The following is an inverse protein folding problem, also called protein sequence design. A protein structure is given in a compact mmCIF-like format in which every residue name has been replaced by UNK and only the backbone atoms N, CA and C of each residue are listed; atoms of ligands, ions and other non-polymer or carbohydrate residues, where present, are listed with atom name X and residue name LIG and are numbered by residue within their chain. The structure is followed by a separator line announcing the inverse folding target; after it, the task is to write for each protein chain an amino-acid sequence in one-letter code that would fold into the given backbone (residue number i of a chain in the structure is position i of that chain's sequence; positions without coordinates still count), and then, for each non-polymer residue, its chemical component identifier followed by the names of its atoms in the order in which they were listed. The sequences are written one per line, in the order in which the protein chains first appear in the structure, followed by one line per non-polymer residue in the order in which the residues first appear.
data_IF_676791557441
#
_entry.id   IF_676791557441
#
_cell.length_a   1.000
_cell.length_b   1.000
_cell.length_c   1.000
_cell.angle_alpha   90.00
_cell.angle_beta   90.00
_cell.angle_gamma   90.00
#
_symmetry.space_group_name_H-M   'P 1'
#
loop_
_entity.id
_entity.type
_entity.pdbx_description
1 polymer ?
#
# COMPACT_ATOMS: atom_id res chain seq x y z
N UNK A 1 -52.90 8.12 -17.94
CA UNK A 1 -52.14 7.54 -18.60
C UNK A 1 -50.65 7.77 -18.14
N UNK A 2 -50.21 8.15 -16.87
CA UNK A 2 -48.81 9.17 -17.08
C UNK A 2 -48.14 8.13 -16.08
N UNK A 3 -48.51 7.29 -14.77
CA UNK A 3 -48.04 6.89 -14.04
C UNK A 3 -47.34 5.58 -14.32
N UNK A 4 -47.52 4.94 -15.91
CA UNK A 4 -46.57 3.48 -16.41
C UNK A 4 -45.32 4.21 -16.48
N UNK A 5 -45.08 5.37 -17.36
CA UNK A 5 -43.33 5.90 -17.50
C UNK A 5 -42.54 5.60 -16.21
N UNK A 6 -42.98 6.13 -15.47
CA UNK A 6 -41.65 6.27 -14.17
C UNK A 6 -40.87 5.14 -13.59
N UNK A 7 -41.73 3.96 -13.80
CA UNK A 7 -41.48 2.81 -13.66
C UNK A 7 -40.12 2.19 -14.26
N UNK A 8 -40.31 2.63 -15.99
CA UNK A 8 -39.38 2.09 -16.54
C UNK A 8 -37.88 2.67 -16.27
N UNK A 9 -38.04 4.01 -16.33
CA UNK A 9 -36.67 4.57 -15.48
C UNK A 9 -36.00 4.23 -14.18
N UNK A 10 -36.62 3.61 -13.27
CA UNK A 10 -35.50 3.10 -12.08
C UNK A 10 -35.05 1.98 -12.44
N UNK A 11 -35.83 0.91 -13.65
CA UNK A 11 -35.17 -0.54 -13.92
C UNK A 11 -33.54 -0.72 -14.32
N UNK A 12 -33.74 0.78 -15.43
CA UNK A 12 -32.60 1.01 -16.39
C UNK A 12 -31.23 1.55 -15.60
N UNK A 13 -31.25 2.42 -14.15
CA UNK A 13 -30.30 2.85 -12.94
C UNK A 13 -29.79 1.38 -12.78
N UNK A 14 -30.67 0.93 -12.28
CA UNK A 14 -30.34 -0.70 -11.24
C UNK A 14 -29.09 -1.72 -12.44
N UNK A 15 -29.74 -1.75 -13.81
CA UNK A 15 -28.68 -2.58 -14.37
C UNK A 15 -27.43 -1.73 -15.55
N UNK A 16 -27.70 -0.49 -15.53
CA UNK A 16 -26.42 0.19 -16.11
C UNK A 16 -25.43 0.31 -14.31
N UNK A 17 -25.62 -0.06 -13.10
CA UNK A 17 -25.21 0.02 -12.41
C UNK A 17 -24.16 -1.31 -12.25
N UNK A 18 -25.21 -2.69 -12.28
CA UNK A 18 -24.30 -3.19 -12.19
C UNK A 18 -23.61 -4.03 -13.83
N UNK A 19 -24.12 -3.35 -14.79
CA UNK A 19 -23.22 -3.58 -15.92
C UNK A 19 -21.88 -2.90 -15.78
N UNK A 20 -22.03 -1.94 -15.00
CA UNK A 20 -20.50 -0.93 -14.85
C UNK A 20 -19.68 -1.62 -13.78
N UNK A 21 -20.26 -2.66 -12.60
CA UNK A 21 -19.72 -3.39 -11.71
C UNK A 21 -18.88 -4.54 -12.23
N UNK A 22 -19.69 -4.81 -13.39
CA UNK A 22 -18.92 -5.94 -14.14
C UNK A 22 -17.96 -5.57 -15.61
N UNK A 23 -17.86 -4.60 -15.60
CA UNK A 23 -17.37 -4.39 -16.53
C UNK A 23 -15.53 -3.92 -15.92
N UNK A 24 -15.70 -3.51 -14.57
CA UNK A 24 -14.59 -3.14 -14.01
C UNK A 24 -14.10 -4.40 -12.97
N UNK A 25 -14.43 -5.62 -13.66
CA UNK A 25 -13.76 -6.99 -13.02
C UNK A 25 -13.00 -7.53 -13.70
N UNK A 26 -12.19 -6.52 -14.44
CA UNK A 26 -10.67 -7.33 -14.36
C UNK A 26 -10.46 -7.58 -13.50
N UNK A 27 -9.83 -8.52 -12.99
CA UNK A 27 -8.99 -9.25 -11.97
C UNK A 27 -8.56 -8.46 -10.78
N UNK A 28 -9.38 -8.06 -10.04
CA UNK A 28 -8.82 -6.77 -9.06
C UNK A 28 -7.91 -7.77 -7.89
N UNK A 29 -6.60 -7.74 -7.87
CA UNK A 29 -5.63 -8.40 -7.45
C UNK A 29 -4.98 -7.56 -6.57
N UNK A 30 -5.01 -7.43 -5.22
CA UNK A 30 -4.21 -6.71 -3.95
C UNK A 30 -3.30 -8.03 -3.66
N UNK A 31 -1.93 -7.52 -3.34
CA UNK A 31 -1.08 -8.48 -3.17
C UNK A 31 -0.83 -8.70 -1.55
N UNK A 32 -0.16 -9.41 -1.13
CA UNK A 32 0.25 -9.81 0.15
C UNK A 32 1.01 -8.49 0.87
N UNK A 33 2.19 -7.71 -0.01
CA UNK A 33 2.82 -6.17 0.17
C UNK A 33 1.87 -5.29 0.37
N UNK A 34 0.74 -5.03 -0.92
CA UNK A 34 0.09 -4.06 -0.74
C UNK A 34 -0.87 -3.87 0.18
N UNK A 35 -1.35 -4.63 0.64
CA UNK A 35 -2.37 -4.64 1.93
C UNK A 35 -1.97 -4.37 3.08
N UNK A 36 -0.47 -4.53 3.41
CA UNK A 36 0.31 -4.70 4.94
C UNK A 36 0.66 -3.30 4.71
N UNK A 37 1.39 -2.84 3.60
CA UNK A 37 2.11 -1.98 3.29
C UNK A 37 1.11 -0.91 3.80
N UNK A 38 -0.25 -0.92 2.94
CA UNK A 38 -1.16 0.39 3.15
C UNK A 38 -1.96 0.50 4.87
N UNK A 39 -2.21 -0.95 4.87
CA UNK A 39 -2.37 -0.79 6.64
C UNK A 39 -1.55 -0.07 7.75
N UNK A 40 0.07 -0.44 7.32
CA UNK A 40 0.90 0.67 8.17
C UNK A 40 0.68 1.91 7.67
N UNK A 41 0.61 2.33 6.64
CA UNK A 41 0.51 3.58 6.58
C UNK A 41 -0.41 4.11 6.71
N UNK A 42 -1.63 3.84 6.62
CA UNK A 42 -2.59 4.39 7.65
C UNK A 42 -2.93 4.46 8.68
N UNK A 43 -2.27 3.00 9.57
CA UNK A 43 -1.80 2.85 11.37
C UNK A 43 -3.09 2.66 11.94
N UNK A 44 -3.80 2.51 10.91
CA UNK A 44 -4.95 0.98 11.19
C UNK A 44 -4.95 -0.19 12.10
N UNK A 45 -5.55 -0.44 13.38
CA UNK A 45 -5.29 -1.96 13.54
C UNK A 45 -6.18 -2.69 12.14
N UNK A 46 -5.73 -4.39 12.45
CA UNK A 46 -7.19 -5.32 11.73
C UNK A 46 -8.59 -4.78 12.13
N UNK A 47 -8.79 -4.57 13.57
CA UNK A 47 -9.97 -4.64 14.30
C UNK A 47 -10.91 -3.27 13.64
N UNK A 48 -9.89 -2.11 13.36
CA UNK A 48 -10.63 -0.69 12.75
C UNK A 48 -10.83 -1.06 11.49
N UNK A 49 -10.16 -1.35 10.46
CA UNK A 49 -10.65 -2.20 9.41
C UNK A 49 -11.50 -2.89 9.22
N UNK A 50 -11.74 -3.68 9.66
CA UNK A 50 -12.83 -4.80 9.94
C UNK A 50 -13.87 -4.39 10.17
N UNK A 51 -14.79 -3.21 11.38
CA UNK A 51 -15.49 -2.55 12.00
C UNK A 51 -15.62 -1.65 10.41
N UNK A 52 -15.24 -1.04 9.80
CA UNK A 52 -15.70 -0.38 8.82
C UNK A 52 -15.94 -1.06 7.71
N UNK A 53 -15.40 -2.41 7.15
CA UNK A 53 -15.68 -2.79 5.84
C UNK A 53 -16.59 -4.46 5.84
N UNK A 54 -16.80 -4.23 7.42
CA UNK A 54 -18.14 -6.15 7.40
C UNK A 54 -17.23 -7.39 7.42
N UNK A 55 -15.39 -6.96 7.36
CA UNK A 55 -14.82 -8.47 7.35
C UNK A 55 -14.23 -8.94 8.37
N UNK A 56 -14.73 -10.27 8.59
CA UNK A 56 -14.43 -10.59 10.31
C UNK A 56 -12.06 -10.71 10.25
N UNK A 57 -11.86 -10.00 11.11
CA UNK A 57 -10.68 -9.53 11.68
C UNK A 57 -9.56 -10.93 11.61
N UNK A 58 -10.31 -12.13 11.67
CA UNK A 58 -9.11 -13.29 11.15
C UNK A 58 -9.19 -13.61 10.06
N UNK A 59 -10.34 -12.88 9.06
CA UNK A 59 -9.78 -12.78 7.33
C UNK A 59 -8.86 -11.94 7.07
N UNK A 60 -8.81 -11.02 7.61
CA UNK A 60 -8.05 -9.88 7.50
C UNK A 60 -6.08 -10.13 7.69
N UNK A 61 -6.65 -11.07 8.90
CA UNK A 61 -4.71 -11.36 9.34
C UNK A 61 -4.50 -12.59 8.21
N UNK A 62 -5.60 -13.38 8.25
CA UNK A 62 -4.96 -14.21 6.80
C UNK A 62 -4.36 -13.94 5.92
N UNK A 63 -4.91 -12.84 5.41
CA UNK A 63 -4.38 -11.59 4.31
C UNK A 63 -3.25 -11.36 4.14
N UNK A 64 -3.21 -10.80 5.34
CA UNK A 64 -1.70 -10.32 5.82
C UNK A 64 -0.28 -11.32 6.26
N UNK A 65 -1.37 -12.36 6.03
CA UNK A 65 0.06 -13.21 5.94
C UNK A 65 0.51 -14.13 4.07
N UNK A 66 -0.33 -13.38 3.22
CA UNK A 66 0.09 -13.65 1.93
C UNK A 66 1.99 -13.04 1.84
N UNK A 67 2.20 -13.76 0.73
CA UNK A 67 3.88 -13.19 0.39
C UNK A 67 3.59 -12.16 -0.16
N UNK A 68 4.79 -11.18 -0.23
CA UNK A 68 4.90 -9.96 -0.88
C UNK A 68 4.30 -9.84 -2.30
N UNK A 69 5.30 -10.69 -3.03
CA UNK A 69 4.04 -11.00 -4.42
C UNK A 69 3.20 -11.66 -4.99
N UNK A 70 2.68 -12.51 -3.45
CA UNK A 70 1.38 -13.54 -3.91
C UNK A 70 0.05 -12.27 -4.08
N UNK A 71 -0.70 -12.78 -4.71
CA UNK A 71 -2.31 -12.10 -4.76
C UNK A 71 -2.88 -13.21 -3.42
N UNK A 72 -3.74 -12.10 -2.47
CA UNK A 72 -4.56 -12.42 -2.01
C UNK A 72 -5.61 -13.47 -2.23
N UNK A 73 -5.67 -14.99 -1.33
CA UNK A 73 -7.24 -15.64 -2.23
C UNK A 73 -7.93 -15.22 -1.15
N UNK A 74 -9.17 -15.07 -1.76
CA UNK A 74 -10.31 -14.66 -1.32
C UNK A 74 -11.63 -14.50 -2.05
N UNK A 75 -12.52 -14.16 -1.21
CA UNK A 75 -13.95 -13.96 -2.32
C UNK A 75 -13.61 -12.44 -2.83
N UNK A 76 -13.66 -12.29 -4.38
CA UNK A 76 -13.39 -11.42 -4.78
C UNK A 76 -14.56 -9.79 -4.45
N UNK A 77 -15.64 -10.03 -3.62
CA UNK A 77 -16.16 -8.88 -2.93
C UNK A 77 -15.14 -8.35 -1.83
N UNK A 78 -14.58 -9.16 -1.45
CA UNK A 78 -13.89 -8.59 -0.06
C UNK A 78 -12.67 -8.18 -0.31
N UNK A 79 -12.14 -8.28 -1.38
CA UNK A 79 -10.61 -7.92 -2.22
C UNK A 79 -11.51 -6.69 -3.13
N UNK A 80 -12.29 -6.50 -3.23
CA UNK A 80 -12.60 -4.80 -3.99
C UNK A 80 -13.31 -4.22 -2.73
N UNK A 81 -13.99 -5.23 -1.33
CA UNK A 81 -14.18 -3.59 -0.12
C UNK A 81 -12.97 -3.45 0.32
N UNK A 82 -11.88 -4.17 0.59
CA UNK A 82 -10.68 -3.50 0.84
C UNK A 82 -10.10 -2.31 0.55
N UNK A 83 -9.99 -2.79 -1.14
CA UNK A 83 -9.76 -1.53 -2.03
C UNK A 83 -10.63 -0.50 -2.42
N UNK A 84 -11.73 -0.65 -2.14
CA UNK A 84 -12.40 0.81 -2.03
C UNK A 84 -11.76 1.51 -0.64
N UNK A 85 -11.62 0.88 0.06
CA UNK A 85 -11.86 1.34 1.72
C UNK A 85 -10.21 2.07 1.53
N UNK A 86 -8.86 1.46 0.91
CA UNK A 86 -7.81 1.85 0.90
C UNK A 86 -7.70 2.99 -0.47
N UNK A 87 -8.38 3.19 -0.75
CA UNK A 87 -8.75 4.28 -2.38
C UNK A 87 -9.20 5.55 -1.72
N UNK A 88 -10.79 5.62 -0.87
CA UNK A 88 -11.12 6.73 0.20
C UNK A 88 -9.87 7.05 1.16
N UNK A 89 -8.88 6.77 1.23
CA UNK A 89 -7.92 6.82 1.94
C UNK A 89 -6.87 7.29 1.40
N UNK A 90 -6.89 7.42 0.24
CA UNK A 90 -6.17 8.52 -0.62
C UNK A 90 -4.81 7.11 -1.16
N UNK A 91 -5.12 5.80 -0.88
CA UNK A 91 -3.84 4.78 -1.17
C UNK A 91 -4.25 4.11 -2.49
N UNK A 92 -3.54 3.72 -3.13
CA UNK A 92 -4.23 3.75 -4.45
C UNK A 92 -3.24 2.70 -4.87
N UNK A 93 -2.99 1.60 -5.88
CA UNK A 93 -2.82 0.20 -6.21
C UNK A 93 -2.95 0.04 -7.79
N UNK A 94 -2.21 1.18 -8.36
CA UNK A 94 -2.01 1.27 -9.71
C UNK A 94 -1.33 0.42 -10.98
N UNK A 95 -0.79 -0.52 -10.44
CA UNK A 95 -0.30 -1.86 -10.91
C UNK A 95 -0.09 -2.72 -10.31
N UNK A 96 0.18 -4.30 -10.61
CA UNK A 96 1.02 -5.52 -9.78
C UNK A 96 2.20 -4.99 -8.91
N UNK A 97 2.03 -5.88 -7.59
CA UNK A 97 3.20 -5.28 -6.55
C UNK A 97 3.56 -3.50 -6.37
N UNK A 98 2.90 -3.04 -6.56
CA UNK A 98 2.91 -1.31 -6.62
C UNK A 98 1.73 -0.66 -5.79
N UNK A 99 2.03 -0.13 -4.68
CA UNK A 99 1.49 1.40 -4.00
C UNK A 99 1.85 2.12 -4.62
N UNK A 100 0.85 3.43 -4.10
CA UNK A 100 1.18 4.75 -4.64
C UNK A 100 0.20 5.64 -3.79
N UNK A 101 0.52 6.50 -2.99
CA UNK A 101 -0.02 7.71 -2.59
C UNK A 101 -0.75 8.58 -4.06
N UNK A 102 -2.35 9.12 -3.36
CA UNK A 102 -2.89 10.09 -4.22
C UNK A 102 -2.13 11.59 -4.22
N UNK A 103 -1.51 11.90 -5.25
CA UNK A 103 -1.23 13.06 -5.29
C UNK A 103 -2.37 14.04 -4.98
N UNK A 104 -1.71 15.32 -4.29
CA UNK A 104 -2.36 16.63 -4.49
C UNK A 104 -1.69 17.44 -5.37
N UNK A 105 -2.89 18.03 -5.90
CA UNK A 105 -2.27 18.65 -7.21
C UNK A 105 -0.92 19.99 -7.40
N UNK A 106 -0.99 20.12 -5.94
CA UNK A 106 0.49 20.83 -5.27
C UNK A 106 1.54 20.32 -4.85
N UNK A 107 1.53 19.14 -5.05
CA UNK A 107 3.00 18.47 -4.77
C UNK A 107 3.72 18.51 -6.03
N UNK A 108 4.77 19.21 -6.24
CA UNK A 108 5.87 19.23 -7.25
C UNK A 108 6.38 18.01 -7.22
N UNK A 109 6.58 17.26 -7.97
CA UNK A 109 7.68 16.26 -8.20
C UNK A 109 9.24 16.93 -7.76
N UNK A 110 9.83 16.60 -6.76
CA UNK A 110 11.12 16.85 -6.98
C UNK A 110 12.61 15.76 -7.38
N UNK A 111 13.00 16.24 -8.26
CA UNK A 111 14.38 15.58 -8.67
C UNK A 111 15.20 15.17 -7.59
N UNK A 112 14.40 15.00 -6.50
CA UNK A 112 15.34 15.02 -4.91
C UNK A 112 15.44 13.20 -4.93
N UNK A 113 16.84 12.93 -4.44
CA UNK A 113 17.20 11.77 -4.00
C UNK A 113 16.75 11.11 -2.87
N UNK A 114 16.06 11.99 -1.84
CA UNK A 114 15.67 11.81 -0.67
C UNK A 114 14.41 10.88 -1.08
N UNK A 115 13.77 10.17 0.21
CA UNK A 115 12.88 9.20 0.37
C UNK A 115 11.88 9.77 1.13
N UNK A 116 10.25 9.87 0.77
CA UNK A 116 9.21 10.09 1.42
C UNK A 116 8.85 9.42 2.82
N UNK A 117 8.23 9.75 3.90
CA UNK A 117 7.97 8.78 4.89
C UNK A 117 7.24 7.63 4.01
N UNK A 118 6.10 8.13 3.38
CA UNK A 118 5.79 6.86 2.64
C UNK A 118 6.35 5.67 1.98
N UNK A 119 7.48 6.37 0.99
CA UNK A 119 8.39 5.48 0.39
C UNK A 119 9.06 4.77 1.65
N UNK A 120 9.64 5.26 2.70
CA UNK A 120 10.46 4.09 3.67
C UNK A 120 9.60 3.37 4.64
N UNK A 121 8.34 4.04 4.93
CA UNK A 121 7.74 3.35 6.07
C UNK A 121 6.81 1.93 5.02
N UNK A 122 6.62 2.11 3.50
CA UNK A 122 5.75 0.66 2.64
C UNK A 122 7.55 -0.07 2.18
N UNK A 123 8.53 0.53 2.23
CA UNK A 123 9.66 -0.25 1.96
C UNK A 123 10.33 -0.87 2.98
N UNK A 124 10.35 -0.36 4.49
CA UNK A 124 9.78 -1.44 5.01
C UNK A 124 9.42 -2.15 5.61
N UNK A 125 7.79 -1.91 5.61
CA UNK A 125 6.73 -3.42 5.29
C UNK A 125 7.32 -4.28 3.87
N UNK A 126 7.95 -4.15 2.98
CA UNK A 126 8.35 -5.03 1.79
C UNK A 126 8.96 -6.10 2.51
N UNK A 127 10.69 -5.11 3.01
CA UNK A 127 11.66 -6.42 3.54
C UNK A 127 11.13 -6.93 4.71
N UNK A 128 9.67 -6.53 5.09
CA UNK A 128 9.79 -7.11 6.35
C UNK A 128 10.27 -7.01 7.52
N UNK A 129 11.28 -6.10 7.65
CA UNK A 129 11.95 -5.60 8.44
C UNK A 129 11.57 -5.10 9.56
N UNK A 130 12.12 -5.16 10.79
CA UNK A 130 11.27 -4.45 11.90
C UNK A 130 12.53 -2.79 11.99
N UNK A 131 11.68 -2.05 13.01
CA UNK A 131 13.01 -0.61 13.30
C UNK A 131 14.42 -1.13 13.46
N UNK A 132 14.38 -1.81 14.70
CA UNK A 132 15.94 -2.74 15.22
C UNK A 132 16.58 -3.23 13.81
N UNK A 133 15.80 -4.24 13.05
CA UNK A 133 16.75 -5.21 12.05
C UNK A 133 16.94 -3.85 10.96
N UNK A 134 16.17 -2.82 10.33
CA UNK A 134 16.64 -1.79 9.71
C UNK A 134 17.78 -1.48 9.95
N UNK A 135 17.59 -0.90 11.78
CA UNK A 135 18.79 0.11 12.28
C UNK A 135 20.13 0.02 12.09
N UNK A 136 20.03 -1.92 11.91
CA UNK A 136 21.40 -2.36 11.85
C UNK A 136 21.99 -2.73 10.91
N UNK A 137 21.16 -3.11 9.69
CA UNK A 137 21.29 -2.93 8.16
C UNK A 137 22.06 -1.79 7.79
N UNK A 138 21.81 -0.55 8.48
CA UNK A 138 22.05 0.66 7.98
C UNK A 138 22.64 1.81 8.50
N UNK A 139 22.70 0.76 9.98
CA UNK A 139 23.59 2.12 10.80
C UNK A 139 22.97 3.23 11.09
N UNK A 140 21.82 3.12 11.12
CA UNK A 140 21.13 4.30 11.73
C UNK A 140 20.53 3.49 12.90
N UNK A 141 19.87 4.76 13.90
CA UNK A 141 19.40 4.36 15.57
C UNK A 141 18.06 3.87 15.31
N UNK A 142 17.49 2.97 15.57
CA UNK A 142 16.16 2.70 15.78
C UNK A 142 14.96 3.86 15.96
N UNK A 143 15.47 4.55 16.96
CA UNK A 143 14.64 5.81 17.46
C UNK A 143 14.83 6.85 15.79
N UNK A 144 15.64 6.97 15.31
CA UNK A 144 15.35 8.01 14.06
C UNK A 144 14.60 7.85 13.28
N UNK A 145 14.82 6.31 12.98
CA UNK A 145 13.66 5.25 12.24
C UNK A 145 12.43 5.38 12.15
N UNK A 146 12.51 5.20 13.91
CA UNK A 146 10.98 5.84 13.79
C UNK A 146 10.15 6.77 14.25
N UNK A 147 11.14 8.13 14.58
CA UNK A 147 10.72 9.45 14.45
C UNK A 147 10.55 9.88 12.90
N UNK A 148 10.82 9.11 11.97
CA UNK A 148 10.95 9.34 10.46
C UNK A 148 9.73 8.74 9.93
N UNK A 149 9.39 7.31 10.84
CA UNK A 149 7.91 6.51 10.38
C UNK A 149 6.77 7.43 11.11
N UNK A 150 6.96 8.72 11.63
CA UNK A 150 5.90 9.13 12.50
C UNK A 150 5.22 10.70 11.84
N UNK A 151 6.38 10.86 10.76
CA UNK A 151 6.25 12.18 10.19
C UNK A 151 4.97 11.90 9.01
N UNK A 152 4.38 12.87 8.41
CA UNK A 152 3.24 12.74 7.26
C UNK A 152 3.88 12.36 5.80
N UNK A 153 3.43 11.44 5.48
CA UNK A 153 3.15 10.46 4.26
C UNK A 153 3.99 11.35 3.06
N UNK A 154 3.61 12.28 3.09
CA UNK A 154 4.39 13.09 1.47
C UNK A 154 5.39 14.39 2.20
N UNK A 155 5.76 14.10 3.26
CA UNK A 155 7.21 14.71 3.80
C UNK A 155 8.38 13.89 3.40
N UNK A 156 9.54 14.75 2.69
CA UNK A 156 10.63 13.88 2.73
C UNK A 156 11.18 14.34 4.15
N UNK A 157 12.02 13.00 4.02
CA UNK A 157 13.01 12.41 5.02
C UNK A 157 14.13 13.86 5.38
N UNK A 158 13.79 14.86 5.44
CA UNK A 158 14.81 15.89 6.01
C UNK A 158 16.17 15.43 7.28
N UNK A 159 17.71 15.14 6.94
CA UNK A 159 17.82 15.23 8.20
C UNK A 159 19.15 15.04 7.80
N UNK A 160 19.94 16.22 8.59
CA UNK A 160 21.52 16.27 8.19
C UNK A 160 22.49 15.01 8.93
N UNK A 161 21.72 13.56 9.57
CA UNK A 161 22.50 12.66 10.15
C UNK A 161 22.10 11.68 9.62
N UNK A 162 20.80 11.69 8.84
CA UNK A 162 20.80 10.01 8.17
C UNK A 162 20.89 10.62 6.43
N UNK A 163 21.56 9.48 6.18
CA UNK A 163 22.57 8.78 4.76
C UNK A 163 21.23 8.55 3.96
N UNK A 164 20.06 9.06 3.86
CA UNK A 164 18.96 8.80 2.45
C UNK A 164 19.16 8.12 1.40
N UNK A 165 20.36 8.42 0.60
CA UNK A 165 20.84 7.98 -0.53
C UNK A 165 21.32 6.34 -0.12
N UNK A 166 21.78 5.82 1.18
CA UNK A 166 22.30 4.89 1.77
C UNK A 166 20.76 4.18 1.84
N UNK A 167 20.04 4.66 2.36
CA UNK A 167 18.93 4.05 3.21
C UNK A 167 17.96 3.54 1.06
N UNK A 168 17.94 4.67 0.77
CA UNK A 168 17.45 4.31 -0.75
C UNK A 168 18.23 3.16 -1.35
N UNK A 169 19.18 3.14 -1.55
CA UNK A 169 20.35 2.00 -2.17
C UNK A 169 20.14 0.97 -1.34
N UNK A 170 19.70 0.54 -0.43
CA UNK A 170 19.80 -0.95 0.87
C UNK A 170 18.37 -0.88 0.12
N UNK A 171 16.98 -0.14 0.07
CA UNK A 171 16.12 -1.21 -0.21
C UNK A 171 15.88 -1.71 -1.62
N UNK A 172 16.39 -0.52 -2.67
CA UNK A 172 16.88 -0.95 -4.52
C UNK A 172 17.86 -2.28 -4.39
N UNK A 173 18.67 -2.64 -3.69
CA UNK A 173 19.31 -3.68 -3.67
C UNK A 173 18.34 -4.97 -2.79
N UNK A 174 17.93 -4.44 -2.39
CA UNK A 174 16.61 -5.86 -1.86
C UNK A 174 15.20 -5.63 -3.09
N UNK A 175 15.37 -5.23 -4.06
CA UNK A 175 14.37 -5.13 -5.10
C UNK A 175 13.03 -4.11 -5.06
N UNK A 176 13.20 -3.12 -4.39
CA UNK A 176 12.23 -1.95 -4.34
C UNK A 176 12.44 -1.17 -5.04
N UNK A 177 11.44 -0.74 -5.74
CA UNK A 177 11.99 0.70 -6.74
C UNK A 177 10.64 1.70 -6.41
N UNK A 178 11.58 2.31 -7.11
CA UNK A 178 10.40 4.19 -6.22
C UNK A 178 10.39 4.92 -7.90
N UNK A 179 9.47 4.62 -8.63
CA UNK A 179 8.97 5.26 -9.94
C UNK A 179 8.93 6.93 -9.91
N UNK A 180 8.38 7.21 -8.10
CA UNK A 180 8.66 8.74 -7.85
C UNK A 180 8.13 8.79 -6.61
N UNK A 181 8.34 9.84 -5.96
CA UNK A 181 8.14 9.81 -4.69
C UNK A 181 6.88 9.66 -3.80
N UNK A 182 5.59 9.17 -4.28
CA UNK A 182 4.79 8.73 -3.98
C UNK A 182 4.24 7.41 -4.27
N UNK A 183 5.43 6.66 -4.99
CA UNK A 183 5.14 4.91 -5.81
C UNK A 183 6.40 4.31 -4.97
N UNK A 184 5.51 3.01 -4.59
CA UNK A 184 6.47 1.75 -4.78
C UNK A 184 6.32 0.99 -4.76
N UNK A 185 7.50 -0.09 -6.04
CA UNK A 185 7.24 -0.91 -6.96
C UNK A 185 8.02 -2.19 -6.24
N UNK A 186 7.85 -3.26 -6.23
CA UNK A 186 8.54 -4.61 -6.19
C UNK A 186 8.53 -5.18 -7.33
N UNK A 187 10.26 -5.27 -7.78
CA UNK A 187 10.42 -6.46 -8.74
C UNK A 187 10.74 -7.69 -8.01
N UNK A 188 11.45 -7.66 -7.12
CA UNK A 188 11.51 -9.68 -6.26
C UNK A 188 10.59 -9.07 -5.02
N UNK A 189 11.17 -10.38 -4.47
CA UNK A 189 10.64 -10.60 -3.05
C UNK A 189 12.00 -9.78 -1.68
N UNK A 190 11.87 -9.10 -1.27
CA UNK A 190 12.77 -8.45 -1.04
C UNK A 190 13.52 -9.58 0.91
N UNK A 191 12.07 -9.98 1.04
CA UNK A 191 12.44 -11.36 2.30
C UNK A 191 13.59 -12.00 1.76
N UNK A 192 13.22 -13.09 0.97
CA UNK A 192 14.14 -13.92 0.48
C UNK A 192 15.51 -13.21 0.62
N UNK A 193 16.18 -12.01 0.11
CA UNK A 193 17.08 -11.44 -0.25
C UNK A 193 17.89 -11.43 2.17
N UNK A 194 17.11 -10.69 2.67
CA UNK A 194 17.36 -10.49 3.91
C UNK A 194 18.04 -11.94 4.48
N UNK A 195 17.11 -12.58 4.42
CA UNK A 195 17.47 -14.02 4.98
C UNK A 195 18.57 -14.70 4.47
N UNK A 196 19.59 -14.41 3.26
CA UNK A 196 20.67 -15.16 2.58
C UNK A 196 21.54 -13.95 3.45
N UNK A 197 21.25 -13.04 3.83
CA UNK A 197 22.43 -12.11 4.50
C UNK A 197 22.75 -12.36 5.96
N UNK A 198 21.74 -13.33 6.42
CA UNK A 198 21.89 -13.61 7.98
C UNK A 198 22.95 -14.94 8.52
N UNK A 199 23.29 -15.66 6.79
CA UNK A 199 24.25 -16.85 6.92
C UNK A 199 25.53 -16.41 6.37
#
# INVERSE_FOLDING_TARGET
MLLHIQLLFSGISYFFGYILIVIKLGHFMLTGFQFRAAKSLLEYTFRDIANVIGIHETTLVRFANTQNLQYIRGVSHNIIMIKDFFEQKNILFPKEHTISLKRDDAFLQSNNTNLTRFQLKASRIASGLTQDELSHYTKLSSSSISLLEHKNNMEYIESSKIQIPVLRRFFEHLGITFPDDLTVTLIKDPKILVKKKQK
#
